data_IF_317058648042
#
_entry.id   IF_317058648042
#
_cell.length_a   1.000
_cell.length_b   1.000
_cell.length_c   1.000
_cell.angle_alpha   90.00
_cell.angle_beta   90.00
_cell.angle_gamma   90.00
#
_symmetry.space_group_name_H-M   'P 1'
#
loop_
_entity.id
_entity.type
_entity.pdbx_description
1 polymer ?
#
# COMPACT_ATOMS: atom_id res chain seq x y z
N UNK A 1 -35.62 -9.75 -5.73
CA UNK A 1 -34.80 -8.46 -6.76
C UNK A 1 -32.88 -8.53 -7.08
N UNK A 2 -32.84 -8.20 -7.75
CA UNK A 2 -31.44 -8.59 -8.24
C UNK A 2 -30.28 -7.57 -7.79
N UNK A 3 -29.21 -8.01 -7.24
CA UNK A 3 -28.22 -6.81 -6.95
C UNK A 3 -27.48 -6.24 -7.64
N UNK A 4 -27.62 -5.33 -7.98
CA UNK A 4 -27.04 -3.84 -8.69
C UNK A 4 -25.10 -5.16 -9.13
N UNK A 5 -24.60 -4.23 -10.80
CA UNK A 5 -23.89 -4.18 -10.89
C UNK A 5 -22.37 -4.00 -9.85
N UNK A 6 -22.68 -2.73 -9.56
CA UNK A 6 -21.58 -2.23 -8.54
C UNK A 6 -21.68 -3.25 -7.40
N UNK A 7 -22.68 -3.43 -6.89
CA UNK A 7 -22.69 -4.27 -5.28
C UNK A 7 -22.10 -5.15 -5.73
N UNK A 8 -22.75 -5.97 -6.83
CA UNK A 8 -21.79 -7.94 -7.04
C UNK A 8 -20.71 -7.24 -7.32
N UNK A 9 -20.01 -6.77 -7.74
CA UNK A 9 -18.53 -6.11 -7.90
C UNK A 9 -17.93 -5.77 -6.56
N UNK A 10 -18.31 -4.92 -5.77
CA UNK A 10 -18.25 -4.52 -4.11
C UNK A 10 -17.87 -6.13 -3.64
N UNK A 11 -19.04 -6.86 -3.51
CA UNK A 11 -19.03 -8.25 -2.92
C UNK A 11 -18.16 -9.49 -2.96
N UNK A 12 -17.98 -8.94 -4.39
CA UNK A 12 -16.54 -10.29 -5.30
C UNK A 12 -15.33 -9.57 -4.29
N UNK A 13 -15.23 -8.25 -4.06
CA UNK A 13 -13.92 -7.68 -3.95
C UNK A 13 -13.83 -8.19 -2.14
N UNK A 14 -15.06 -8.00 -1.46
CA UNK A 14 -15.07 -8.51 0.13
C UNK A 14 -14.83 -9.92 0.51
N UNK A 15 -15.42 -10.95 -0.43
CA UNK A 15 -14.95 -11.90 -0.91
C UNK A 15 -13.70 -12.50 -0.97
N UNK A 16 -13.33 -12.06 -1.81
CA UNK A 16 -11.64 -11.47 -2.11
C UNK A 16 -11.41 -11.16 -0.99
N UNK A 17 -10.99 -10.32 -0.47
CA UNK A 17 -10.64 -10.09 1.01
C UNK A 17 -10.68 -10.90 2.45
N UNK A 18 -11.61 -11.40 2.42
CA UNK A 18 -11.85 -12.55 3.29
C UNK A 18 -10.95 -13.85 2.95
N UNK A 19 -11.13 -14.44 1.90
CA UNK A 19 -9.68 -15.34 1.41
C UNK A 19 -8.78 -15.09 1.89
N UNK A 20 -8.65 -13.87 1.27
CA UNK A 20 -6.77 -13.59 1.79
C UNK A 20 -6.49 -13.04 2.88
N UNK A 21 -7.27 -12.24 4.00
CA UNK A 21 -7.04 -11.94 4.76
C UNK A 21 -7.54 -12.53 6.10
N UNK A 22 -8.98 -13.02 5.83
CA UNK A 22 -9.58 -13.97 7.44
C UNK A 22 -8.77 -14.68 7.98
N UNK A 23 -8.22 -14.69 9.62
CA UNK A 23 -7.38 -15.39 10.24
C UNK A 23 -5.79 -15.05 10.16
N UNK A 24 -5.30 -14.37 8.89
CA UNK A 24 -4.28 -14.19 8.55
C UNK A 24 -3.58 -12.84 8.88
N UNK A 25 -4.42 -11.50 8.81
CA UNK A 25 -4.53 -10.62 8.96
C UNK A 25 -5.18 -9.75 10.58
N UNK A 26 -4.43 -9.15 11.63
CA UNK A 26 -5.68 -8.69 12.38
C UNK A 26 -6.46 -7.43 12.05
N UNK A 27 -5.89 -6.69 11.36
CA UNK A 27 -6.66 -5.48 10.75
C UNK A 27 -7.94 -6.48 9.69
N UNK A 28 -8.01 -6.71 9.56
CA UNK A 28 -9.18 -7.53 8.71
C UNK A 28 -10.32 -7.16 8.77
N UNK A 29 -11.02 -7.32 10.43
CA UNK A 29 -12.69 -7.19 10.86
C UNK A 29 -12.51 -5.34 10.44
N UNK A 30 -11.85 -5.31 10.76
CA UNK A 30 -12.15 -3.92 11.32
C UNK A 30 -12.23 -3.08 9.16
N UNK A 31 -12.20 -3.90 8.30
CA UNK A 31 -12.65 -4.28 7.07
C UNK A 31 -14.04 -3.95 7.07
N UNK A 32 -14.45 -4.95 7.46
CA UNK A 32 -15.88 -5.60 6.74
C UNK A 32 -17.03 -4.82 6.99
N UNK A 33 -16.77 -3.55 7.79
CA UNK A 33 -18.52 -2.56 8.14
C UNK A 33 -17.84 -2.11 6.37
N UNK A 34 -16.82 -0.72 6.83
CA UNK A 34 -16.77 0.58 5.51
C UNK A 34 -16.87 -0.28 3.64
N UNK A 35 -17.66 0.41 3.10
CA UNK A 35 -17.40 -0.02 1.89
C UNK A 35 -15.78 -0.13 1.29
N UNK A 36 -15.76 -0.56 0.54
CA UNK A 36 -14.44 -0.54 -0.50
C UNK A 36 -15.19 0.72 -1.65
N UNK A 37 -14.02 1.93 -1.69
CA UNK A 37 -14.14 2.78 -2.37
C UNK A 37 -12.99 2.91 -3.68
N UNK A 38 -13.36 3.43 -5.08
CA UNK A 38 -12.14 3.76 -6.06
C UNK A 38 -11.57 5.31 -5.73
N UNK A 39 -11.78 5.60 -4.76
CA UNK A 39 -10.74 6.92 -4.11
C UNK A 39 -11.17 7.51 -2.67
N UNK A 40 -9.62 7.25 -1.94
CA UNK A 40 -10.18 7.68 -1.10
C UNK A 40 -9.25 9.06 -0.89
N UNK A 41 -9.12 10.04 -1.55
CA UNK A 41 -8.25 11.26 -1.30
C UNK A 41 -9.18 12.26 -1.15
N UNK A 42 -10.80 12.09 -1.70
CA UNK A 42 -11.91 13.47 -1.62
C UNK A 42 -12.30 14.06 -3.21
N UNK A 43 -13.28 14.36 -2.81
CA UNK A 43 -13.67 15.51 -4.57
C UNK A 43 -12.85 16.36 -4.41
N UNK A 44 -12.52 17.63 -3.57
CA UNK A 44 -11.34 18.28 -4.03
C UNK A 44 -10.37 18.67 -4.51
N UNK A 45 -9.44 16.97 -4.30
CA UNK A 45 -8.87 16.79 -5.41
C UNK A 45 -8.91 16.14 -6.64
N UNK A 46 -9.97 16.58 -7.53
CA UNK A 46 -10.72 15.78 -8.83
C UNK A 46 -9.95 16.46 -9.97
N UNK A 47 -9.32 17.85 -9.50
CA UNK A 47 -8.40 18.67 -10.66
C UNK A 47 -6.98 17.80 -11.36
N UNK A 48 -6.59 17.76 -9.50
CA UNK A 48 -5.16 16.91 -9.40
C UNK A 48 -5.91 15.21 -10.36
N UNK A 49 -6.54 14.89 -9.90
CA UNK A 49 -6.14 13.36 -10.56
C UNK A 49 -6.82 13.18 -12.23
N UNK A 50 -7.76 14.68 -12.46
CA UNK A 50 -7.86 14.89 -14.00
C UNK A 50 -6.66 15.22 -14.58
N UNK A 51 -5.74 16.69 -14.12
CA UNK A 51 -4.23 16.43 -14.42
C UNK A 51 -3.42 14.95 -14.48
N UNK A 52 -3.36 14.29 -13.52
CA UNK A 52 -2.53 12.90 -13.29
C UNK A 52 -3.04 11.96 -14.74
N UNK A 53 -4.12 11.72 -15.13
CA UNK A 53 -4.64 11.16 -16.11
C UNK A 53 -4.56 11.34 -17.49
N UNK A 54 -4.55 12.96 -17.69
CA UNK A 54 -4.27 13.65 -19.11
C UNK A 54 -2.69 13.76 -19.23
N UNK A 55 -2.03 13.51 -18.17
CA UNK A 55 -0.11 14.71 -18.51
C UNK A 55 0.57 13.08 -17.66
N UNK A 56 0.23 12.33 -17.12
CA UNK A 56 1.57 11.17 -16.91
C UNK A 56 1.03 9.35 -17.08
N UNK A 57 -0.26 9.44 -16.54
CA UNK A 57 -1.06 8.16 -17.79
C UNK A 57 -0.68 7.71 -19.03
N UNK A 58 -0.66 7.02 -19.10
CA UNK A 58 -0.78 6.66 -20.86
C UNK A 58 -1.90 6.37 -21.31
N UNK A 59 -1.88 6.63 -22.69
CA UNK A 59 -3.50 6.29 -23.42
C UNK A 59 -3.67 4.97 -23.26
N UNK A 60 -5.04 4.59 -23.09
CA UNK A 60 -5.43 3.13 -22.67
C UNK A 60 -5.64 2.71 -21.07
N UNK A 61 -4.91 3.08 -20.46
CA UNK A 61 -4.86 2.95 -19.25
C UNK A 61 -5.65 3.79 -18.16
N UNK A 62 -5.92 3.15 -16.64
CA UNK A 62 -7.13 4.44 -16.36
C UNK A 62 -6.66 3.96 -14.70
N UNK A 63 -7.12 5.07 -14.02
CA UNK A 63 -7.33 4.67 -12.35
C UNK A 63 -8.19 3.73 -12.07
N UNK A 64 -7.96 2.48 -11.03
CA UNK A 64 -8.55 2.15 -10.44
C UNK A 64 -9.18 2.06 -8.76
N UNK A 65 -7.98 2.80 -8.13
CA UNK A 65 -7.53 3.23 -6.42
C UNK A 65 -6.75 4.37 -6.35
N UNK A 66 -7.31 5.35 -5.66
CA UNK A 66 -6.73 6.79 -4.84
C UNK A 66 -6.68 6.11 -3.75
N UNK A 67 -5.25 6.30 -2.75
CA UNK A 67 -5.45 6.92 -1.76
C UNK A 67 -3.76 7.20 -1.57
N UNK A 68 -4.43 8.25 0.05
CA UNK A 68 -3.31 8.99 0.75
C UNK A 68 -2.42 8.13 1.54
N UNK A 69 -0.94 7.96 1.37
CA UNK A 69 -0.03 7.05 2.21
C UNK A 69 1.07 7.79 2.87
N UNK A 70 1.33 7.50 4.04
CA UNK A 70 2.60 8.20 4.65
C UNK A 70 4.09 7.16 3.92
N UNK A 71 5.08 7.31 3.37
CA UNK A 71 6.18 6.74 2.37
C UNK A 71 7.14 7.05 3.76
N UNK A 72 7.73 6.16 3.84
CA UNK A 72 9.14 6.31 4.91
C UNK A 72 10.29 6.02 4.11
N UNK A 73 10.87 7.09 4.20
CA UNK A 73 12.54 6.73 3.88
C UNK A 73 13.28 6.11 3.80
N UNK A 74 14.36 5.22 3.41
CA UNK A 74 14.49 3.34 3.58
C UNK A 74 16.17 4.54 4.76
N UNK A 75 16.59 5.52 4.44
CA UNK A 75 17.51 6.21 5.53
C UNK A 75 16.78 7.21 6.25
N UNK A 76 16.53 6.56 7.34
CA UNK A 76 16.45 7.37 8.51
C UNK A 76 14.89 8.34 8.81
N UNK A 77 13.88 6.66 7.98
CA UNK A 77 12.92 7.00 8.08
C UNK A 77 11.83 7.73 8.43
N UNK A 78 12.08 9.00 7.85
CA UNK A 78 11.31 10.44 7.88
C UNK A 78 9.87 10.08 6.80
N UNK A 79 9.43 10.56 7.90
CA UNK A 79 7.55 9.76 6.81
C UNK A 79 7.37 11.52 6.00
N UNK A 80 6.81 11.06 5.11
CA UNK A 80 6.44 11.47 3.79
C UNK A 80 4.77 11.77 3.11
N UNK A 81 4.08 12.32 3.79
CA UNK A 81 2.50 12.56 2.40
C UNK A 81 2.90 12.35 1.34
N UNK A 82 2.44 11.10 0.50
CA UNK A 82 2.48 11.06 -0.59
C UNK A 82 0.68 10.20 -1.51
N UNK A 83 0.52 10.34 -2.04
CA UNK A 83 -0.79 9.83 -3.01
C UNK A 83 0.10 7.94 -3.29
N UNK A 84 -0.85 7.53 -3.02
CA UNK A 84 -0.95 6.29 -3.98
C UNK A 84 -1.86 5.90 -5.16
N UNK A 85 -2.13 5.54 -6.82
CA UNK A 85 -2.73 4.96 -6.84
C UNK A 85 -2.18 3.92 -7.91
N UNK A 86 -3.24 2.57 -7.59
CA UNK A 86 -3.71 1.90 -8.56
C UNK A 86 -4.02 1.88 -10.09
N UNK A 87 -3.77 0.91 -10.87
CA UNK A 87 -3.95 1.17 -12.59
C UNK A 87 -4.00 -0.25 -12.77
N UNK A 88 -4.31 -0.65 -14.09
CA UNK A 88 -4.69 -1.91 -14.86
C UNK A 88 -2.89 -1.92 -14.52
N UNK A 89 -2.33 -1.68 -14.85
CA UNK A 89 -0.65 -1.81 -15.30
C UNK A 89 0.36 -1.54 -14.04
N UNK A 90 0.39 -0.92 -13.55
CA UNK A 90 1.30 -0.03 -12.29
C UNK A 90 0.73 0.35 -10.93
N UNK A 91 1.73 0.46 -10.08
CA UNK A 91 1.38 1.34 -8.91
C UNK A 91 2.24 2.38 -9.47
N UNK A 92 1.42 3.54 -9.02
CA UNK A 92 2.36 5.34 -8.82
C UNK A 92 2.46 5.54 -7.37
N UNK A 93 3.26 6.30 -6.99
CA UNK A 93 3.54 6.92 -6.08
C UNK A 93 3.81 8.30 -6.57
N UNK A 94 3.00 9.25 -6.24
CA UNK A 94 2.97 10.62 -6.34
C UNK A 94 3.47 11.32 -5.48
N UNK A 95 3.59 12.77 -5.20
CA UNK A 95 4.31 13.60 -4.00
C UNK A 95 2.87 14.47 -3.43
N UNK A 96 2.59 15.03 -2.46
CA UNK A 96 1.95 15.16 -1.57
C UNK A 96 0.21 15.85 -2.56
N UNK A 97 -0.43 15.85 -2.22
CA UNK A 97 -1.74 16.23 -1.63
C UNK A 97 -2.21 17.40 -2.52
N UNK A 98 -1.19 18.39 -2.62
CA UNK A 98 -1.10 19.38 -2.72
C UNK A 98 -0.68 19.51 -4.83
N UNK A 99 0.63 18.60 -5.24
CA UNK A 99 0.92 18.56 -6.80
C UNK A 99 1.19 17.34 -7.52
N UNK A 100 0.61 16.05 -6.85
CA UNK A 100 0.43 15.06 -7.88
C UNK A 100 2.06 14.94 -8.28
N UNK A 101 3.05 15.14 -8.24
CA UNK A 101 4.07 15.19 -9.27
C UNK A 101 4.57 13.64 -8.88
N UNK A 102 5.04 12.61 -10.22
CA UNK A 102 5.32 11.98 -10.32
C UNK A 102 6.55 11.51 -9.56
N UNK A 103 6.64 10.36 -8.59
CA UNK A 103 8.02 9.81 -7.87
C UNK A 103 8.06 8.89 -8.12
N UNK A 104 7.37 7.89 -8.24
CA UNK A 104 7.30 6.22 -8.37
C UNK A 104 6.38 5.71 -9.77
N UNK A 105 6.93 4.77 -10.71
CA UNK A 105 5.81 4.41 -11.55
C UNK A 105 6.40 2.80 -11.15
N UNK A 106 5.98 2.00 -10.66
CA UNK A 106 5.77 0.35 -10.93
C UNK A 106 5.12 -0.51 -11.43
N UNK A 107 5.62 -0.89 -12.31
CA UNK A 107 4.53 -1.90 -12.90
C UNK A 107 4.88 -3.22 -12.26
N UNK A 108 3.29 -3.45 -12.06
CA UNK A 108 3.35 -4.95 -11.00
C UNK A 108 4.29 -6.54 -11.35
N UNK A 109 4.44 -6.49 -13.10
CA UNK A 109 5.61 -7.24 -13.25
C UNK A 109 6.53 -7.03 -12.57
N UNK A 110 7.19 -5.75 -11.98
CA UNK A 110 8.41 -5.51 -11.80
C UNK A 110 8.44 -5.02 -10.09
N UNK A 111 7.26 -5.53 -9.66
CA UNK A 111 7.35 -6.13 -8.58
C UNK A 111 7.21 -7.45 -7.62
N UNK A 112 8.24 -7.47 -6.58
CA UNK A 112 8.74 -8.93 -6.68
C UNK A 112 7.26 -9.44 -5.18
N UNK A 113 7.17 -8.86 -4.15
CA UNK A 113 6.39 -9.19 -3.28
C UNK A 113 5.97 -7.63 -2.84
N UNK A 114 4.58 -7.93 -2.22
CA UNK A 114 3.71 -7.05 -1.16
C UNK A 114 3.70 -7.51 0.30
N UNK A 115 4.59 -6.72 1.15
CA UNK A 115 4.87 -7.69 2.33
C UNK A 115 4.02 -6.92 3.53
N UNK A 116 3.34 -7.70 4.07
CA UNK A 116 2.23 -6.78 5.71
C UNK A 116 2.66 -7.89 6.57
N UNK A 117 2.73 -7.10 7.82
CA UNK A 117 2.67 -7.86 8.99
C UNK A 117 1.43 -8.46 9.43
N UNK A 118 1.23 -9.45 10.37
CA UNK A 118 -0.04 -10.58 10.99
C UNK A 118 -0.65 -9.29 11.62
N UNK A 119 -0.46 -8.46 12.52
CA UNK A 119 -0.86 -7.73 12.84
C UNK A 119 -1.62 -6.55 12.26
N UNK A 120 -2.24 -5.61 13.51
CA UNK A 120 -3.32 -4.58 13.38
C UNK A 120 -3.33 -3.38 12.82
N UNK A 121 -1.64 -3.44 12.21
CA UNK A 121 -1.13 -1.80 11.86
C UNK A 121 -1.39 -1.85 10.25
N UNK A 122 -0.74 -0.86 9.51
CA UNK A 122 -1.30 -0.35 8.30
C UNK A 122 0.34 -0.65 7.46
N UNK A 123 1.16 -1.05 7.83
CA UNK A 123 2.52 -1.39 7.14
C UNK A 123 2.69 -1.78 5.99
N UNK A 124 2.96 -1.13 4.86
CA UNK A 124 3.33 -2.17 3.85
C UNK A 124 4.13 -2.35 2.95
N UNK A 125 5.50 -3.17 2.85
CA UNK A 125 6.57 -3.01 2.21
C UNK A 125 6.10 -3.25 0.78
N UNK A 126 7.26 -2.50 -0.33
CA UNK A 126 7.10 -2.81 -1.63
C UNK A 126 8.22 -3.47 -1.94
N UNK A 127 8.71 -4.79 -2.46
CA UNK A 127 9.51 -5.79 -2.68
C UNK A 127 9.61 -5.28 -3.81
N UNK A 128 11.25 -5.11 -4.11
CA UNK A 128 11.47 -4.29 -5.77
C UNK A 128 12.73 -4.77 -6.04
N UNK A 129 13.06 -5.82 -7.09
CA UNK A 129 14.05 -6.26 -7.35
C UNK A 129 14.72 -5.53 -7.55
N UNK A 130 16.13 -5.53 -7.10
CA UNK A 130 17.57 -4.93 -7.48
C UNK A 130 17.84 -4.43 -8.53
N UNK A 131 17.60 -5.32 -9.74
CA UNK A 131 17.72 -4.72 -11.18
C UNK A 131 16.77 -3.47 -11.93
N UNK A 132 16.22 -3.29 -10.79
CA UNK A 132 15.13 -1.81 -11.17
C UNK A 132 16.10 -0.27 -10.96
N UNK A 133 17.10 -0.23 -11.57
CA UNK A 133 18.01 0.98 -11.64
C UNK A 133 17.70 1.87 -11.19
N UNK A 134 16.18 2.65 -11.59
CA UNK A 134 15.23 3.80 -11.47
C UNK A 134 15.03 3.94 -9.48
N UNK A 135 14.66 2.49 -9.08
CA UNK A 135 13.98 2.28 -7.67
C UNK A 135 14.68 1.60 -6.86
N UNK A 136 15.79 3.03 -5.93
CA UNK A 136 16.74 2.44 -4.75
C UNK A 136 17.01 1.25 -4.02
N UNK A 137 15.49 0.31 -3.86
CA UNK A 137 15.25 -0.89 -2.99
C UNK A 137 14.10 -0.47 -2.77
N UNK A 138 13.67 -1.13 -1.59
CA UNK A 138 12.28 -1.50 -1.40
C UNK A 138 11.29 -0.24 -0.56
N UNK A 139 10.20 -0.16 -1.16
CA UNK A 139 9.18 1.25 -0.54
C UNK A 139 8.46 0.64 0.59
N UNK A 140 8.38 1.61 1.63
CA UNK A 140 8.13 1.43 2.95
C UNK A 140 6.48 2.60 3.28
N UNK A 141 5.79 2.12 3.58
CA UNK A 141 4.22 2.77 3.07
C UNK A 141 3.59 2.57 4.20
N UNK A 142 3.10 3.52 4.86
CA UNK A 142 2.07 3.61 5.68
C UNK A 142 0.42 3.16 5.12
N UNK A 143 -0.61 2.41 5.21
CA UNK A 143 -1.59 2.27 4.12
C UNK A 143 -2.86 2.57 4.97
N UNK A 144 -3.21 3.76 5.37
CA UNK A 144 -4.70 4.18 5.99
C UNK A 144 -5.69 2.58 5.79
N UNK A 145 -6.00 2.31 4.57
CA UNK A 145 -7.44 1.23 4.30
C UNK A 145 -6.12 -0.01 3.85
N UNK A 146 -5.27 -0.34 4.01
CA UNK A 146 -4.50 -1.48 3.53
C UNK A 146 -5.27 -2.88 3.22
N UNK A 147 -5.79 -3.16 4.13
CA UNK A 147 -6.80 -4.37 3.37
C UNK A 147 -7.64 -4.21 1.93
N UNK A 148 -8.39 -3.01 1.97
CA UNK A 148 -8.80 -2.45 0.51
C UNK A 148 -7.74 -2.13 -0.70
N UNK A 149 -7.08 -1.76 0.03
CA UNK A 149 -5.54 -1.27 -0.93
C UNK A 149 -4.76 -2.83 -1.83
N UNK A 150 -5.06 -3.64 -1.05
CA UNK A 150 -4.37 -4.71 -1.04
C UNK A 150 -5.10 -6.05 -1.79
N UNK A 151 -6.33 -5.69 -1.26
CA UNK A 151 -7.56 -6.35 -2.23
C UNK A 151 -7.93 -6.16 -3.62
N UNK A 152 -7.80 -4.60 -3.57
CA UNK A 152 -7.65 -4.50 -4.85
C UNK A 152 -6.30 -4.61 -6.00
N UNK A 153 -5.07 -4.48 -5.44
CA UNK A 153 -4.15 -4.31 -6.46
C UNK A 153 -4.01 -6.46 -6.49
N UNK A 154 -4.54 -6.78 -5.67
CA UNK A 154 -4.66 -8.69 -5.70
C UNK A 154 -5.42 -9.00 -6.82
N UNK A 155 -6.80 -8.01 -7.10
CA UNK A 155 -7.86 -8.09 -7.79
C UNK A 155 -7.42 -7.45 -9.26
N UNK A 156 -6.97 -6.77 -9.70
CA UNK A 156 -6.24 -6.14 -10.71
C UNK A 156 -5.15 -7.09 -11.60
N UNK A 157 -4.18 -7.56 -10.57
CA UNK A 157 -3.24 -8.55 -11.27
C UNK A 157 -3.93 -9.65 -10.99
N UNK A 158 -4.66 -9.98 -10.82
CA UNK A 158 -5.19 -11.64 -10.36
C UNK A 158 -4.41 -12.46 -10.11
N UNK A 159 -3.26 -12.05 -9.43
CA UNK A 159 -2.33 -12.82 -8.56
C UNK A 159 -2.17 -12.64 -7.12
N UNK A 160 -2.73 -13.22 -6.55
CA UNK A 160 -2.37 -13.36 -4.73
C UNK A 160 -1.43 -13.62 -4.21
N UNK A 161 -0.87 -14.67 -5.02
CA UNK A 161 1.17 -14.84 -4.46
C UNK A 161 1.63 -13.93 -4.44
N UNK A 162 1.01 -12.58 -5.36
CA UNK A 162 2.13 -11.50 -5.03
C UNK A 162 2.00 -10.91 -3.07
N UNK A 163 1.12 -11.30 -2.67
CA UNK A 163 1.22 -11.10 -1.32
C UNK A 163 1.62 -11.76 -0.14
N UNK A 164 2.39 -11.42 0.97
CA UNK A 164 3.40 -12.19 1.74
C UNK A 164 2.82 -11.56 3.14
N UNK A 165 1.90 -12.39 4.07
CA UNK A 165 1.76 -11.89 5.04
C UNK A 165 3.41 -12.81 6.21
N UNK A 166 3.61 -11.68 6.98
CA UNK A 166 4.27 -12.11 7.90
C UNK A 166 4.09 -11.93 9.51
N UNK A 167 4.51 -13.42 10.40
CA UNK A 167 4.10 -13.32 11.36
C UNK A 167 5.48 -13.55 12.43
N UNK A 168 6.01 -11.85 12.62
CA UNK A 168 7.00 -11.84 13.00
C UNK A 168 7.64 -10.46 13.44
N UNK A 169 8.15 -10.17 14.80
CA UNK A 169 8.55 -8.92 15.45
C UNK A 169 9.54 -8.25 14.82
N UNK A 170 9.87 -8.48 13.70
CA UNK A 170 10.81 -7.70 12.93
C UNK A 170 10.88 -8.41 11.06
N UNK A 171 11.00 -7.04 10.58
CA UNK A 171 10.92 -7.43 9.04
C UNK A 171 12.35 -7.11 8.64
N UNK A 172 12.92 -7.24 7.69
CA UNK A 172 14.32 -6.66 7.00
C UNK A 172 13.39 -5.91 6.00
N UNK A 173 14.39 -4.83 5.43
CA UNK A 173 13.76 -3.76 3.79
C UNK A 173 15.27 -3.39 3.37
N UNK A 174 15.18 -3.82 1.51
CA UNK A 174 16.56 -3.44 1.35
C UNK A 174 16.57 -1.84 0.88
N UNK A 175 17.94 -1.52 1.03
CA UNK A 175 17.84 -0.41 0.65
C UNK A 175 19.51 0.00 -0.65
N UNK A 176 19.42 1.02 -0.87
CA UNK A 176 20.62 1.18 -2.22
C UNK A 176 21.66 0.26 -1.86
N UNK A 177 22.62 -0.37 -2.87
CA UNK A 177 23.80 -1.20 -2.51
C UNK A 177 23.11 -2.75 -1.89
N UNK A 178 22.14 -3.17 -1.80
CA UNK A 178 21.60 -4.36 -1.40
C UNK A 178 22.05 -4.49 0.60
N UNK A 179 22.27 -3.25 1.05
CA UNK A 179 21.99 -3.52 2.65
C UNK A 179 20.70 -3.06 2.80
N UNK A 180 20.67 -3.97 4.15
CA UNK A 180 19.54 -4.42 4.79
C UNK A 180 19.06 -3.26 5.71
N UNK A 181 18.08 -2.65 6.52
CA UNK A 181 17.23 -2.14 7.55
C UNK A 181 16.21 -2.98 8.37
N UNK A 182 16.28 -2.70 9.28
CA UNK A 182 15.55 -3.22 10.28
C UNK A 182 13.99 -2.57 10.55
N UNK A 183 12.93 -3.44 10.26
CA UNK A 183 11.76 -2.38 11.06
C UNK A 183 10.89 -3.72 12.44
N UNK A 184 11.05 -3.11 13.30
CA UNK A 184 10.21 -3.94 14.51
C UNK A 184 8.79 -3.98 14.35
N UNK A 185 8.18 -4.26 14.58
CA UNK A 185 7.24 -4.69 15.48
C UNK A 185 6.45 -5.32 16.26
N UNK A 186 5.63 -4.62 17.23
CA UNK A 186 4.87 -4.98 18.96
C UNK A 186 3.59 -4.39 19.02
N UNK A 187 3.25 -4.90 19.81
CA UNK A 187 1.73 -4.94 20.29
C UNK A 187 1.74 -3.77 21.54
N UNK A 188 1.10 -2.16 21.26
CA UNK A 188 0.92 -1.29 22.17
C UNK A 188 -0.87 -0.72 21.85
N UNK A 189 -0.66 0.46 23.14
CA UNK A 189 -2.17 1.12 23.35
C UNK A 189 -1.94 2.06 22.24
N UNK A 190 -0.65 2.51 21.71
CA UNK A 190 -1.14 4.08 20.81
C UNK A 190 0.17 3.46 19.75
N UNK A 191 -1.18 3.09 18.62
CA UNK A 191 -0.50 2.75 17.63
C UNK A 191 -0.03 4.04 16.67
N UNK A 192 1.35 3.56 15.85
CA UNK A 192 2.22 4.34 15.03
C UNK A 192 3.19 3.61 14.64
N UNK A 193 3.76 4.36 13.61
CA UNK A 193 4.62 3.75 12.78
C UNK A 193 6.03 5.24 12.68
N UNK A 194 6.93 4.53 13.78
CA UNK A 194 7.85 6.17 13.86
C UNK A 194 9.47 5.36 13.85
N UNK A 195 9.77 6.31 13.73
CA UNK A 195 11.85 5.65 14.32
C UNK A 195 12.02 5.62 15.59
N UNK A 196 12.48 4.50 15.47
CA UNK A 196 13.03 3.60 17.23
C UNK A 196 14.02 4.80 17.50
N UNK A 197 14.01 6.00 18.47
CA UNK A 197 15.34 6.48 18.83
C UNK A 197 16.30 5.39 19.34
N UNK A 198 16.02 4.71 20.08
CA UNK A 198 17.15 4.23 20.39
C UNK A 198 17.67 3.39 19.46
N UNK A 199 17.48 2.35 18.73
CA UNK A 199 17.79 1.20 17.92
C UNK A 199 18.08 1.62 16.32
N UNK A 200 17.44 3.06 16.21
CA UNK A 200 17.23 3.88 14.65
C UNK A 200 16.43 3.18 13.85
N UNK A 201 15.97 1.48 14.27
CA UNK A 201 15.52 1.24 12.92
C UNK A 201 13.97 1.77 13.19
N UNK A 202 12.98 1.29 11.99
CA UNK A 202 11.45 1.60 12.28
C UNK A 202 10.76 0.61 13.06
N UNK A 203 10.19 1.66 13.65
CA UNK A 203 8.89 0.56 14.99
C UNK A 203 7.47 0.91 14.35
N UNK A 204 7.18 -0.32 14.05
CA UNK A 204 5.69 -0.29 14.13
C UNK A 204 4.91 -0.73 15.39
N UNK A 205 3.98 0.12 16.46
CA UNK A 205 3.38 -0.03 17.48
C UNK A 205 1.84 -0.63 16.67
N UNK A 206 1.43 -1.74 16.56
CA UNK A 206 0.17 -2.29 16.29
C UNK A 206 -0.74 -1.97 17.66
N UNK A 207 -2.22 -2.15 17.77
CA UNK A 207 -3.50 -2.49 18.23
C UNK A 207 -3.18 -3.68 18.73
N UNK A 208 -3.60 -3.97 20.18
CA UNK A 208 -3.31 -5.37 20.62
C UNK A 208 -4.97 -6.17 19.59
#
# INVERSE_FOLDING_TARGET
>A
MALSQEDKEHFELKILAESVFKGKKKSYARSLGPRFLTDRLGAEHKALRQSFTNNILPSGENMKYATPVIKYDRHGYKPRERVLILTENAVYILDTLKTFKLKHRLPYKAIKELVVTRESDNLLIVRIPPELKKDKGDLILEVPHIIEALTKAINITSNPNILKIVNTESVSHKLVGGKEGVIEVRTGTTPAISKNPQSGHLLVVASP
#
